data_IF_190676229759
#
_entry.id   IF_190676229759
#
_cell.length_a   1.000
_cell.length_b   1.000
_cell.length_c   1.000
_cell.angle_alpha   90.00
_cell.angle_beta   90.00
_cell.angle_gamma   90.00
#
_symmetry.space_group_name_H-M   'P 1'
#
loop_
_entity.id
_entity.type
_entity.pdbx_description
1 polymer ?
#
# COMPACT_ATOMS: atom_id res chain seq x y z
N UNK A 1 -2.75 -15.23 7.22
CA UNK A 1 -2.95 -13.80 7.38
C UNK A 1 -1.81 -13.70 8.66
N UNK A 2 -1.35 -12.09 8.45
CA UNK A 2 -0.32 -11.71 9.50
C UNK A 2 -1.83 -10.39 9.47
N UNK A 3 -1.98 -10.96 11.49
CA UNK A 3 -2.90 -10.27 11.86
C UNK A 3 -2.36 -10.13 12.87
N UNK A 4 -1.56 -9.09 13.29
CA UNK A 4 -0.85 -8.77 14.71
C UNK A 4 -1.78 -8.26 15.52
N UNK A 5 -2.57 -8.57 16.80
CA UNK A 5 -3.53 -8.40 17.72
C UNK A 5 -2.34 -8.05 18.35
N UNK A 6 -1.25 -6.62 18.28
CA UNK A 6 -0.79 -5.63 18.41
C UNK A 6 -0.84 -5.15 19.81
N UNK A 7 -1.35 -6.03 20.63
CA UNK A 7 -1.58 -6.00 22.06
C UNK A 7 -0.45 -6.04 23.17
N UNK A 8 1.31 -6.91 22.91
CA UNK A 8 1.74 -7.32 23.30
C UNK A 8 2.63 -6.00 23.42
N UNK A 9 3.41 -5.41 24.48
CA UNK A 9 3.97 -4.42 24.95
C UNK A 9 5.47 -4.98 24.08
N UNK A 10 6.26 -4.33 23.92
CA UNK A 10 7.56 -4.68 22.72
C UNK A 10 8.85 -3.27 23.23
N UNK A 11 9.98 -3.90 23.87
CA UNK A 11 10.91 -3.24 23.98
C UNK A 11 12.08 -3.21 22.74
N UNK A 12 11.91 -1.95 22.06
CA UNK A 12 12.72 -1.86 21.28
C UNK A 12 14.19 -0.50 21.49
N UNK A 13 15.24 -0.43 20.68
CA UNK A 13 16.09 1.15 20.93
C UNK A 13 15.82 1.53 19.60
N UNK A 14 14.41 1.49 18.91
CA UNK A 14 14.62 1.67 16.98
C UNK A 14 15.29 3.53 16.86
N UNK A 15 14.82 4.10 18.01
CA UNK A 15 14.92 5.37 18.33
C UNK A 15 16.73 5.92 17.81
N UNK A 16 17.42 5.07 18.59
CA UNK A 16 19.47 5.38 18.75
C UNK A 16 19.99 4.37 19.10
N UNK A 17 19.22 2.73 18.71
CA UNK A 17 20.25 2.03 19.35
C UNK A 17 20.72 1.28 19.94
N UNK A 18 20.20 2.19 21.25
CA UNK A 18 20.69 2.32 22.64
C UNK A 18 19.44 2.25 23.93
N UNK A 19 18.99 3.34 24.09
CA UNK A 19 17.68 3.50 24.33
C UNK A 19 16.40 2.83 24.61
N UNK A 20 16.13 1.53 25.46
CA UNK A 20 14.95 0.77 25.53
C UNK A 20 13.59 2.00 25.89
N UNK A 21 12.60 1.71 24.51
CA UNK A 21 11.60 2.02 24.68
C UNK A 21 10.31 1.44 23.74
N UNK A 22 9.16 1.55 23.48
CA UNK A 22 7.89 1.32 23.26
C UNK A 22 7.46 1.36 22.40
N UNK A 23 8.32 2.14 21.10
CA UNK A 23 8.07 2.46 19.83
C UNK A 23 8.31 0.66 19.06
N UNK A 24 7.82 0.41 18.36
CA UNK A 24 7.98 -0.91 17.40
C UNK A 24 9.16 -0.58 16.65
N UNK A 25 10.02 -2.17 16.02
CA UNK A 25 10.91 -2.25 15.05
C UNK A 25 9.92 -2.77 13.96
N UNK A 26 9.61 -2.26 12.90
CA UNK A 26 8.94 -2.26 11.43
C UNK A 26 9.04 -4.27 11.02
N UNK A 27 7.63 -4.43 11.25
CA UNK A 27 7.68 -6.10 10.96
C UNK A 27 7.96 -6.18 9.19
N UNK A 28 8.95 -7.02 8.97
CA UNK A 28 9.08 -7.14 7.68
C UNK A 28 8.53 -8.08 6.77
N UNK A 29 7.17 -8.12 6.16
CA UNK A 29 6.70 -8.65 5.13
C UNK A 29 6.98 -8.63 4.06
N UNK A 30 7.73 -9.80 3.41
CA UNK A 30 8.19 -9.66 2.00
C UNK A 30 8.50 -11.14 1.01
N UNK A 31 8.37 -10.87 0.54
CA UNK A 31 8.69 -12.48 -0.16
C UNK A 31 7.27 -13.43 -0.10
N UNK A 32 6.15 -12.86 -0.15
CA UNK A 32 5.13 -14.15 0.07
C UNK A 32 4.15 -13.63 -1.25
N UNK A 33 3.77 -15.11 -1.46
CA UNK A 33 2.36 -14.81 -2.34
C UNK A 33 1.73 -15.10 -1.77
N UNK A 34 0.68 -14.23 -1.92
CA UNK A 34 -0.65 -13.98 -1.23
C UNK A 34 -1.89 -13.66 -2.63
N UNK A 35 -3.29 -15.04 -2.09
CA UNK A 35 -4.07 -14.81 -2.34
C UNK A 35 -5.54 -14.47 -1.45
N UNK A 36 -6.44 -14.07 -2.35
CA UNK A 36 -7.83 -13.53 -1.82
C UNK A 36 -8.93 -13.39 -2.55
N UNK A 37 -10.13 -13.60 -2.36
CA UNK A 37 -11.03 -13.60 -2.79
C UNK A 37 -11.92 -12.23 -2.55
N UNK A 38 -11.56 -11.88 -1.35
CA UNK A 38 -12.87 -10.40 -1.00
C UNK A 38 -11.65 -9.99 -1.01
N UNK A 39 -10.63 -8.99 0.17
CA UNK A 39 -9.08 -8.54 0.37
C UNK A 39 -8.34 -9.28 0.62
N UNK A 40 -7.25 -8.94 -0.16
CA UNK A 40 -6.04 -9.74 -0.06
C UNK A 40 -5.08 -9.16 1.48
N UNK A 41 -5.91 -7.92 1.41
CA UNK A 41 -4.76 -7.23 2.41
C UNK A 41 -5.63 -7.17 3.94
N UNK A 42 -6.79 -8.05 3.72
CA UNK A 42 -7.11 -8.56 5.49
C UNK A 42 -5.94 -9.56 5.62
N UNK A 43 -5.02 -10.64 4.74
CA UNK A 43 -3.94 -11.16 5.39
C UNK A 43 -2.83 -10.56 5.33
N UNK A 44 -2.39 -8.70 5.83
CA UNK A 44 -1.62 -8.15 6.21
C UNK A 44 -2.92 -6.87 6.93
N UNK A 45 -3.27 -7.22 7.81
CA UNK A 45 -4.35 -6.54 8.89
C UNK A 45 -3.57 -5.29 10.00
N UNK A 46 -3.98 -4.47 9.84
CA UNK A 46 -3.63 -3.21 10.79
C UNK A 46 -5.19 -2.68 11.65
N UNK A 47 -5.85 -3.45 11.88
CA UNK A 47 -7.34 -2.63 11.76
C UNK A 47 -7.54 -2.39 13.47
N UNK A 48 -6.66 -2.87 14.17
CA UNK A 48 -6.97 -2.32 15.50
C UNK A 48 -5.87 -1.31 16.51
N UNK A 49 -5.37 -0.32 15.69
CA UNK A 49 -4.07 0.46 16.44
C UNK A 49 -2.55 -0.25 16.11
N UNK A 50 -2.81 -1.41 15.03
CA UNK A 50 -1.02 -2.04 14.64
C UNK A 50 -0.57 -1.10 13.45
N UNK A 51 -0.01 -0.71 14.05
CA UNK A 51 1.49 -0.19 13.43
C UNK A 51 3.25 -1.30 12.85
N UNK A 52 3.79 0.02 12.15
CA UNK A 52 4.91 -0.52 11.57
C UNK A 52 5.11 -1.65 11.36
N UNK A 53 4.32 -1.53 9.79
CA UNK A 53 4.51 -2.59 8.92
C UNK A 53 4.97 -1.92 7.76
N UNK A 54 5.98 -2.93 7.36
CA UNK A 54 7.29 -2.69 5.97
C UNK A 54 7.03 -4.08 5.15
N UNK A 55 5.68 -3.50 4.39
CA UNK A 55 5.19 -4.73 3.86
C UNK A 55 5.79 -4.73 1.93
N UNK A 56 6.82 -5.50 1.42
CA UNK A 56 7.40 -5.49 0.21
C UNK A 56 7.63 -6.20 -0.35
N UNK A 57 8.09 -6.44 -1.66
CA UNK A 57 8.14 -7.27 -2.72
C UNK A 57 7.40 -8.24 -2.85
N UNK A 58 5.65 -8.33 -2.11
CA UNK A 58 4.99 -9.51 -2.41
C UNK A 58 4.43 -9.37 -3.71
N UNK A 59 3.82 -10.46 -4.13
CA UNK A 59 2.79 -10.83 -5.39
C UNK A 59 1.49 -10.86 -4.63
N UNK A 60 0.54 -10.18 -4.42
CA UNK A 60 -0.97 -9.84 -4.12
C UNK A 60 -1.59 -9.92 -5.36
N UNK A 61 -2.42 -11.81 -5.67
CA UNK A 61 -3.54 -12.06 -6.43
C UNK A 61 -4.62 -11.84 -5.92
N UNK A 62 -5.65 -11.71 -6.45
CA UNK A 62 -7.50 -11.29 -6.63
C UNK A 62 -7.67 -10.39 -5.62
N UNK A 63 -8.19 -9.48 -5.24
CA UNK A 63 -8.92 -8.58 -4.12
C UNK A 63 -9.49 -7.35 -4.53
N UNK A 64 -10.18 -6.96 -3.90
CA UNK A 64 -11.37 -5.81 -4.02
C UNK A 64 -9.96 -4.74 -3.44
N UNK A 65 -9.04 -4.85 -2.62
CA UNK A 65 -8.42 -3.68 -2.09
C UNK A 65 -6.86 -3.98 -2.08
N UNK A 66 -6.17 -3.39 -1.57
CA UNK A 66 -4.91 -3.83 -1.45
C UNK A 66 -4.81 -2.56 0.39
N UNK A 67 -3.43 -2.50 0.62
CA UNK A 67 -3.53 -2.02 1.97
C UNK A 67 -4.51 -1.41 2.90
N UNK A 68 -4.80 -1.43 4.01
CA UNK A 68 -5.76 -0.38 5.05
C UNK A 68 -4.80 -0.01 6.08
N UNK A 69 -5.95 0.54 6.64
CA UNK A 69 -5.56 1.12 7.97
C UNK A 69 -6.92 1.56 8.80
N UNK A 70 -8.03 0.93 8.86
CA UNK A 70 -9.05 1.37 10.03
C UNK A 70 -8.71 1.14 11.08
N UNK A 71 -9.54 1.75 11.69
CA UNK A 71 -9.51 1.76 13.44
C UNK A 71 -8.37 2.09 14.21
N UNK A 72 -7.31 2.94 13.50
CA UNK A 72 -6.11 4.00 13.91
C UNK A 72 -5.21 3.28 13.68
N UNK A 73 -4.64 2.40 12.69
CA UNK A 73 -3.84 1.55 12.59
C UNK A 73 -2.67 2.93 11.90
N UNK A 74 -1.26 2.59 11.49
CA UNK A 74 -0.62 3.60 11.24
C UNK A 74 0.56 3.52 10.70
N UNK A 75 1.37 3.69 10.14
CA UNK A 75 2.81 3.49 10.07
C UNK A 75 3.14 2.11 8.83
N UNK A 76 2.12 1.98 8.20
CA UNK A 76 1.89 0.70 7.42
C UNK A 76 2.84 1.15 6.21
N UNK A 77 4.02 0.74 5.47
CA UNK A 77 4.60 1.23 4.17
C UNK A 77 4.59 -0.32 3.70
N UNK A 78 3.92 0.13 2.23
CA UNK A 78 3.51 -0.95 1.25
C UNK A 78 4.21 -0.18 -0.19
N UNK A 79 5.34 -1.17 -0.25
CA UNK A 79 6.20 -0.74 -1.25
C UNK A 79 7.09 -2.15 -2.18
N UNK A 80 7.37 -1.92 -3.24
CA UNK A 80 7.65 -2.28 -4.56
C UNK A 80 6.99 -4.01 -4.46
N UNK A 81 5.99 -3.59 -3.99
CA UNK A 81 5.02 -4.88 -4.44
C UNK A 81 4.02 -5.21 -5.47
N UNK A 82 3.54 -6.38 -6.01
CA UNK A 82 2.38 -6.33 -7.19
C UNK A 82 1.26 -6.73 -6.97
N UNK A 83 0.45 -5.61 -7.30
CA UNK A 83 -1.16 -5.83 -6.87
C UNK A 83 -1.83 -6.30 -8.33
N UNK A 84 -1.60 -7.83 -8.64
CA UNK A 84 -2.48 -8.58 -9.66
C UNK A 84 -3.99 -8.45 -9.45
N UNK A 85 -4.59 -7.87 -10.62
CA UNK A 85 -6.06 -8.05 -10.85
C UNK A 85 -7.14 -7.65 -9.49
N UNK A 86 -6.70 -6.30 -8.68
CA UNK A 86 -6.94 -5.53 -8.11
C UNK A 86 -8.45 -4.87 -8.14
N UNK A 87 -9.25 -4.29 -7.26
CA UNK A 87 -10.38 -3.14 -7.69
C UNK A 87 -9.35 -1.71 -7.39
N UNK A 88 -8.70 -2.06 -6.30
CA UNK A 88 -7.69 -0.89 -5.80
C UNK A 88 -6.50 -1.50 -5.21
N UNK A 89 -5.28 -0.75 -5.26
CA UNK A 89 -3.76 -0.49 -4.64
C UNK A 89 -4.28 -0.57 -3.23
N UNK A 90 -5.05 0.33 -2.53
CA UNK A 90 -5.30 0.66 -1.30
C UNK A 90 -6.37 1.37 -0.72
N UNK A 91 -6.98 1.29 0.27
CA UNK A 91 -7.39 2.17 1.20
C UNK A 91 -7.30 2.96 2.72
N UNK A 92 -7.39 4.31 2.62
CA UNK A 92 -6.72 4.55 3.77
C UNK A 92 -7.08 5.72 4.64
N UNK A 93 -7.25 5.82 5.74
CA UNK A 93 -7.61 6.63 6.64
C UNK A 93 -6.75 7.40 6.85
N UNK A 94 -6.81 8.90 7.57
CA UNK A 94 -6.26 9.15 8.11
C UNK A 94 -5.26 9.16 9.06
N UNK A 95 -3.78 9.00 8.99
CA UNK A 95 -3.57 8.94 10.42
C UNK A 95 -2.86 10.66 11.15
N UNK A 96 -2.22 10.15 12.23
CA UNK A 96 -1.60 11.21 12.95
C UNK A 96 -0.54 11.64 12.01
N UNK A 97 -0.12 13.09 12.42
CA UNK A 97 0.94 13.77 12.08
C UNK A 97 2.22 13.11 12.48
N UNK A 98 3.28 12.66 11.62
CA UNK A 98 4.07 12.11 11.35
C UNK A 98 4.60 10.13 11.14
N UNK A 99 2.95 10.19 11.39
CA UNK A 99 2.31 8.55 11.35
C UNK A 99 1.77 8.23 9.83
N UNK A 100 1.98 8.86 8.99
CA UNK A 100 1.19 8.81 7.21
C UNK A 100 1.63 7.65 7.20
N UNK A 101 0.65 7.10 6.62
CA UNK A 101 0.78 5.32 5.77
C UNK A 101 1.58 5.93 4.42
N UNK A 102 2.17 4.66 4.17
CA UNK A 102 2.63 4.66 2.56
C UNK A 102 2.75 4.07 1.61
N UNK A 103 2.50 4.22 0.18
CA UNK A 103 2.02 3.35 -0.89
C UNK A 103 2.44 3.93 -1.78
N UNK A 104 4.48 3.45 -1.95
CA UNK A 104 4.97 3.55 -3.60
C UNK A 104 5.73 2.51 -4.20
N UNK A 105 5.97 2.56 -5.38
CA UNK A 105 7.21 1.95 -6.25
C UNK A 105 6.10 0.41 -6.52
N UNK A 106 5.06 0.60 -6.32
CA UNK A 106 3.90 -0.50 -6.47
C UNK A 106 3.67 -0.66 -7.99
N UNK A 107 3.44 -2.14 -8.49
CA UNK A 107 2.52 -2.29 -9.64
C UNK A 107 1.16 -2.32 -9.37
N UNK A 108 0.14 -2.08 -9.49
CA UNK A 108 -1.01 -2.19 -9.23
C UNK A 108 -1.97 -2.58 -10.64
N UNK A 109 -2.20 -3.71 -10.62
CA UNK A 109 -3.04 -4.04 -11.85
C UNK A 109 -4.63 -4.02 -11.04
N UNK A 110 -5.49 -2.86 -12.04
CA UNK A 110 -6.85 -2.94 -11.57
C UNK A 110 -7.84 -3.00 -12.65
N UNK A 111 -8.60 -3.79 -12.23
CA UNK A 111 -9.68 -4.51 -12.53
C UNK A 111 -10.95 -3.81 -13.04
N UNK A 112 -10.38 -2.29 -12.85
CA UNK A 112 -11.33 -1.56 -13.15
C UNK A 112 -10.70 -0.03 -13.37
N UNK A 113 -10.91 1.39 -13.68
CA UNK A 113 -10.37 2.30 -13.95
C UNK A 113 -10.96 3.59 -12.71
N UNK A 114 -11.69 3.12 -11.44
CA UNK A 114 -11.95 4.74 -10.41
C UNK A 114 -11.08 4.55 -9.83
N UNK A 115 -9.27 4.89 -10.20
CA UNK A 115 -8.70 5.62 -9.62
C UNK A 115 -8.17 4.11 -8.55
N UNK A 116 -6.98 4.13 -8.11
CA UNK A 116 -5.78 3.55 -7.73
C UNK A 116 -6.10 3.19 -6.19
N UNK A 117 -6.35 4.11 -5.32
CA UNK A 117 -6.36 4.70 -4.23
C UNK A 117 -7.75 5.69 -3.58
N UNK A 118 -8.04 5.03 -2.41
CA UNK A 118 -9.02 5.90 -1.61
C UNK A 118 -8.25 6.38 -0.27
N UNK A 119 -8.88 7.57 0.12
CA UNK A 119 -8.45 8.46 1.21
C UNK A 119 -9.04 9.46 1.57
N UNK A 120 -8.91 9.75 2.39
CA UNK A 120 -9.57 11.47 2.84
C UNK A 120 -9.15 12.43 2.27
N UNK A 121 -9.36 13.32 1.09
CA UNK A 121 -8.72 13.87 0.58
C UNK A 121 -8.41 15.44 1.51
N UNK A 122 -9.18 15.37 2.42
CA UNK A 122 -8.72 16.53 3.53
C UNK A 122 -7.86 16.32 4.46
N UNK A 123 -7.21 15.27 4.25
CA UNK A 123 -6.15 15.10 5.00
C UNK A 123 -4.75 16.08 5.32
N UNK A 124 -4.79 16.93 4.43
CA UNK A 124 -3.99 18.38 4.44
C UNK A 124 -4.67 18.82 5.83
N UNK A 125 -5.71 19.36 6.21
CA UNK A 125 -6.31 19.87 7.79
C UNK A 125 -6.99 19.18 8.34
N UNK A 126 -7.20 17.98 8.09
CA UNK A 126 -7.82 16.99 9.45
C UNK A 126 -6.59 15.63 10.06
N UNK A 127 -5.77 15.58 9.27
CA UNK A 127 -4.73 14.13 9.62
C UNK A 127 -3.53 14.29 9.01
N UNK A 128 -2.82 13.56 8.37
CA UNK A 128 -1.46 13.48 7.73
C UNK A 128 -2.42 12.52 6.39
N UNK A 129 -1.87 12.94 5.00
CA UNK A 129 -1.97 12.83 3.94
C UNK A 129 -1.10 11.55 3.69
N UNK A 130 -1.64 10.32 3.26
CA UNK A 130 -0.98 9.74 2.55
C UNK A 130 0.61 9.61 1.51
N UNK A 131 1.55 8.98 1.99
CA UNK A 131 2.73 9.32 0.94
C UNK A 131 2.61 9.02 -0.38
N UNK A 132 2.41 8.87 -1.27
CA UNK A 132 2.00 8.44 -2.19
C UNK A 132 3.08 8.66 -3.45
N UNK A 133 3.78 7.85 -4.45
CA UNK A 133 4.80 8.54 -5.44
C UNK A 133 5.16 6.82 -6.08
N UNK A 134 5.59 7.35 -7.14
CA UNK A 134 5.80 6.19 -8.09
C UNK A 134 5.46 4.62 -8.04
N UNK A 135 4.36 4.95 -8.17
CA UNK A 135 3.48 3.49 -8.62
C UNK A 135 3.36 3.48 -9.89
N UNK A 136 3.49 2.15 -10.23
CA UNK A 136 3.02 1.81 -11.76
C UNK A 136 1.80 1.40 -12.05
N UNK A 137 0.83 1.52 -12.81
CA UNK A 137 -0.84 1.59 -12.72
C UNK A 137 -1.47 1.21 -14.02
N UNK A 138 -1.96 -0.51 -13.68
CA UNK A 138 -2.44 -0.72 -14.74
C UNK A 138 -3.63 -0.96 -15.14
N UNK A 139 -4.45 -0.17 -16.30
CA UNK A 139 -5.40 -0.17 -16.36
C UNK A 139 -5.92 -0.70 -18.00
N UNK A 140 -7.47 -1.76 -17.65
CA UNK A 140 -8.07 -2.09 -19.27
C UNK A 140 -7.39 -1.40 -20.49
N UNK A 141 -7.44 0.28 -20.31
CA UNK A 141 -7.11 0.87 -21.58
C UNK A 141 -6.11 1.99 -21.15
N UNK A 142 -5.36 1.67 -19.96
CA UNK A 142 -4.80 2.70 -19.67
C UNK A 142 -4.70 4.42 -19.47
N UNK A 143 -6.53 4.38 -18.99
CA UNK A 143 -6.38 5.45 -18.30
C UNK A 143 -7.19 5.38 -16.89
N UNK A 144 -7.51 6.42 -16.00
CA UNK A 144 -7.55 6.36 -14.69
C UNK A 144 -9.32 7.64 -14.43
N UNK A 145 -9.98 7.16 -13.85
CA UNK A 145 -10.67 8.72 -13.25
C UNK A 145 -9.54 8.88 -11.87
N UNK A 146 -10.25 10.42 -11.47
CA UNK A 146 -9.63 11.04 -10.45
C UNK A 146 -9.76 10.27 -9.53
N UNK A 147 -8.60 11.08 -8.28
CA UNK A 147 -8.25 10.60 -7.26
C UNK A 147 -8.39 12.14 -6.54
N UNK A 148 -9.40 12.08 -5.70
CA UNK A 148 -9.66 13.22 -4.76
C UNK A 148 -10.67 14.16 -6.09
N UNK A 149 -11.46 14.28 -6.63
CA UNK A 149 -11.81 14.68 -7.80
C UNK A 149 -10.40 15.77 -8.85
N UNK A 150 -9.51 15.30 -8.65
CA UNK A 150 -8.15 15.51 -9.46
C UNK A 150 -7.62 14.44 -10.15
N UNK A 151 -7.34 14.76 -11.88
CA UNK A 151 -6.56 13.88 -12.72
C UNK A 151 -5.24 13.54 -12.06
N UNK A 152 -4.31 12.98 -12.56
CA UNK A 152 -3.31 12.53 -11.97
C UNK A 152 -1.94 13.35 -12.53
N UNK A 153 -2.57 13.98 -13.33
CA UNK A 153 -1.30 15.43 -13.57
C UNK A 153 -1.14 16.29 -12.69
N UNK A 154 -2.60 16.60 -12.19
CA UNK A 154 -2.97 17.77 -11.34
C UNK A 154 -2.65 17.50 -9.76
N UNK A 155 -3.20 16.39 -9.66
CA UNK A 155 -2.03 15.70 -7.88
C UNK A 155 -0.34 15.98 -8.32
N UNK A 156 -0.14 15.88 -9.13
CA UNK A 156 1.74 15.59 -9.58
C UNK A 156 2.01 17.15 -9.47
N UNK A 157 1.05 17.91 -10.22
CA UNK A 157 1.52 19.56 -9.91
C UNK A 157 1.37 20.26 -8.72
N UNK A 158 0.65 19.21 -7.59
CA UNK A 158 0.34 19.73 -6.47
C UNK A 158 1.51 18.81 -5.41
N UNK A 159 1.87 18.20 -5.92
CA UNK A 159 3.15 17.55 -5.07
C UNK A 159 2.61 16.00 -4.73
N UNK A 160 1.54 15.32 -4.91
CA UNK A 160 0.77 14.36 -4.49
C UNK A 160 0.92 13.25 -6.25
N UNK A 161 1.00 11.66 -5.24
CA UNK A 161 1.56 11.26 -6.53
C UNK A 161 3.04 10.95 -7.45
N UNK A 162 3.13 11.48 -7.02
CA UNK A 162 4.73 12.15 -8.13
C UNK A 162 5.44 10.96 -8.35
N UNK A 163 5.85 11.12 -9.91
CA UNK A 163 6.46 9.67 -10.49
C UNK A 163 5.51 8.68 -10.77
N UNK A 164 3.64 8.48 -10.12
CA UNK A 164 3.15 7.72 -10.73
C UNK A 164 2.69 7.80 -11.83
N UNK A 165 2.46 6.36 -12.53
CA UNK A 165 2.51 6.44 -14.09
C UNK A 165 0.74 5.49 -14.40
N UNK A 166 0.02 5.59 -15.27
CA UNK A 166 -0.90 4.83 -15.65
C UNK A 166 -0.62 4.49 -17.05
N UNK A 167 -0.69 2.86 -17.43
CA UNK A 167 -0.76 2.43 -18.63
C UNK A 167 -1.74 1.27 -18.53
N UNK A 168 -1.88 0.72 -20.17
CA UNK A 168 -2.80 -0.17 -19.76
C UNK A 168 -2.05 -1.87 -19.76
N UNK A 169 -2.88 -2.78 -19.66
CA UNK A 169 -2.38 -3.96 -18.57
C UNK A 169 -1.37 -4.63 -19.76
N UNK A 170 -0.32 -4.96 -18.93
CA UNK A 170 0.61 -5.94 -19.35
C UNK A 170 0.22 -7.59 -19.53
N UNK A 171 1.29 -7.82 -20.32
CA UNK A 171 0.48 -9.38 -20.45
C UNK A 171 -0.02 -10.31 -19.51
N UNK A 172 -0.33 -11.65 -19.56
CA UNK A 172 -0.28 -12.76 -18.15
C UNK A 172 1.11 -12.95 -17.97
N UNK A 173 1.63 -13.19 -19.07
CA UNK A 173 3.27 -13.68 -18.89
C UNK A 173 3.86 -12.50 -18.35
N UNK A 174 4.34 -11.39 -18.44
CA UNK A 174 4.61 -9.93 -17.71
C UNK A 174 4.17 -9.90 -16.60
N UNK A 175 3.15 -10.30 -16.19
CA UNK A 175 2.45 -10.09 -14.32
C UNK A 175 3.03 -11.74 -13.91
N UNK A 176 3.16 -12.58 -14.55
CA UNK A 176 3.53 -13.77 -13.77
C UNK A 176 5.24 -13.54 -13.41
N UNK A 177 6.02 -13.01 -14.68
CA UNK A 177 7.47 -12.88 -14.65
C UNK A 177 7.90 -11.97 -13.51
N UNK A 178 6.58 -11.03 -13.22
CA UNK A 178 6.85 -9.88 -11.83
C UNK A 178 6.71 -10.98 -10.77
N UNK A 179 5.89 -11.66 -10.43
CA UNK A 179 5.67 -11.90 -9.20
C UNK A 179 6.64 -13.43 -9.35
N UNK A 180 7.62 -14.25 -10.17
CA UNK A 180 8.16 -14.81 -10.26
C UNK A 180 9.50 -14.20 -9.42
N UNK A 181 10.10 -12.70 -9.76
CA UNK A 181 10.76 -12.42 -9.40
C UNK A 181 11.03 -11.91 -7.94
N UNK A 182 9.87 -11.56 -7.20
CA UNK A 182 9.83 -11.20 -6.62
C UNK A 182 9.78 -12.23 -5.61
N UNK A 183 9.62 -13.27 -5.75
CA UNK A 183 8.91 -14.95 -5.21
C UNK A 183 10.65 -15.45 -5.35
N UNK A 184 11.56 -15.26 -5.84
CA UNK A 184 13.30 -15.74 -6.31
C UNK A 184 13.05 -16.90 -7.16
N UNK A 185 11.84 -17.31 -7.54
CA UNK A 185 11.45 -18.72 -8.71
C UNK A 185 11.76 -18.21 -9.89
N UNK A 186 13.34 -17.79 -10.30
CA UNK A 186 14.12 -17.91 -11.83
C UNK A 186 15.22 -18.33 -10.92
#
# INVERSE_FOLDING_TARGET
PFNSWDRQPFITKVKDGVTPQLEKAFDEIRNNFIMGNYYSQEGIDNDDGSSYYNTHHNFFVYARAGMKNDFGGHDNYHHSNVYAYHSRGAGINGALRTHQDRFYLNKVILTNSNGYIKYDCKCNTTSSCPDLHANEIYTYDGTMLDICGQDLKERQNLGYDIGTTVSKWPSDEQIIYWGRSLLGLF
#
